data_IF_733408449430
#
_entry.id   IF_733408449430
#
_cell.length_a   1.000
_cell.length_b   1.000
_cell.length_c   1.000
_cell.angle_alpha   90.00
_cell.angle_beta   90.00
_cell.angle_gamma   90.00
#
_symmetry.space_group_name_H-M   'P 1'
#
loop_
_entity.id
_entity.type
_entity.pdbx_description
1 polymer ?
#
# COMPACT_ATOMS: atom_id res chain seq x y z
N UNK A 1 4.07 -57.25 8.71
CA UNK A 1 3.22 -58.68 8.57
C UNK A 1 1.91 -58.95 7.85
N UNK A 2 2.49 -59.89 6.69
CA UNK A 2 1.83 -60.24 5.79
C UNK A 2 1.01 -60.62 5.95
N UNK A 3 -0.74 -59.75 5.36
CA UNK A 3 -1.89 -60.83 5.96
C UNK A 3 -1.58 -62.23 4.75
N UNK A 4 -2.20 -63.67 5.40
CA UNK A 4 -2.65 -64.44 4.63
C UNK A 4 -3.29 -64.27 3.02
N UNK A 5 -2.68 -64.94 2.40
CA UNK A 5 -3.40 -64.66 1.11
C UNK A 5 -3.28 -63.67 0.04
N UNK A 6 -2.13 -62.56 0.48
CA UNK A 6 -2.01 -61.08 0.01
C UNK A 6 -0.69 -61.39 -0.35
N UNK A 7 -0.23 -60.71 -1.71
CA UNK A 7 0.94 -60.56 -2.37
C UNK A 7 1.49 -59.15 -1.88
N UNK A 8 2.76 -58.69 -1.62
CA UNK A 8 2.84 -57.38 -2.28
C UNK A 8 3.28 -56.94 -3.55
N UNK A 9 3.23 -55.78 -3.29
CA UNK A 9 2.99 -55.29 -5.41
C UNK A 9 3.87 -53.86 -4.88
N UNK A 10 4.83 -53.27 -6.17
CA UNK A 10 5.31 -52.49 -6.37
C UNK A 10 3.88 -51.19 -6.34
N UNK A 11 4.19 -50.13 -5.84
CA UNK A 11 3.01 -49.37 -6.04
C UNK A 11 3.43 -48.58 -7.44
N UNK A 12 2.47 -48.20 -8.10
CA UNK A 12 2.44 -47.45 -9.22
C UNK A 12 3.21 -46.16 -9.11
N UNK A 13 4.36 -45.71 -10.20
CA UNK A 13 4.59 -44.32 -10.00
C UNK A 13 3.99 -43.55 -11.61
N UNK A 14 4.53 -42.47 -11.49
CA UNK A 14 3.59 -41.39 -12.04
C UNK A 14 4.06 -41.92 -13.39
N UNK A 15 5.60 -42.22 -13.96
CA UNK A 15 6.24 -42.70 -15.31
C UNK A 15 5.76 -43.66 -15.68
N UNK A 16 5.31 -44.44 -16.73
CA UNK A 16 5.48 -45.33 -16.96
C UNK A 16 6.72 -46.67 -16.77
N UNK A 17 6.31 -47.45 -16.36
CA UNK A 17 7.84 -48.43 -15.53
C UNK A 17 8.54 -48.28 -14.54
N UNK A 18 7.97 -47.13 -13.79
CA UNK A 18 8.17 -46.26 -12.37
C UNK A 18 7.13 -46.67 -11.59
N UNK A 19 7.82 -47.19 -10.67
CA UNK A 19 7.20 -47.56 -9.21
C UNK A 19 6.89 -46.37 -8.16
N UNK A 20 6.46 -46.13 -7.46
CA UNK A 20 5.89 -45.11 -6.45
C UNK A 20 7.21 -45.42 -4.64
N UNK A 21 7.49 -46.29 -4.91
CA UNK A 21 8.56 -46.51 -3.46
C UNK A 21 9.69 -45.57 -2.95
N UNK A 22 9.71 -45.21 -2.33
CA UNK A 22 10.59 -44.23 -1.47
C UNK A 22 11.38 -44.87 -1.23
N UNK A 23 12.95 -44.42 -0.43
CA UNK A 23 13.85 -44.80 0.43
C UNK A 23 13.70 -44.18 1.40
N UNK A 24 13.42 -44.83 2.99
CA UNK A 24 13.91 -43.71 4.19
C UNK A 24 15.23 -44.40 4.45
N UNK A 25 15.65 -44.09 5.58
CA UNK A 25 16.85 -44.27 6.22
C UNK A 25 17.30 -43.28 7.29
N UNK A 26 18.50 -43.77 7.73
CA UNK A 26 19.17 -42.76 8.90
C UNK A 26 20.30 -41.86 8.52
N UNK A 27 20.21 -40.96 8.90
CA UNK A 27 21.78 -40.36 8.66
C UNK A 27 22.49 -40.48 9.35
N UNK A 28 23.81 -41.01 9.34
CA UNK A 28 25.50 -41.27 10.31
C UNK A 28 25.56 -40.00 10.20
N UNK A 29 26.37 -39.02 11.04
CA UNK A 29 26.73 -38.08 10.90
C UNK A 29 28.32 -38.43 11.71
N UNK A 30 29.35 -37.93 11.16
CA UNK A 30 31.17 -38.42 12.19
C UNK A 30 31.17 -36.98 12.27
N UNK A 31 31.19 -36.15 13.63
CA UNK A 31 32.26 -34.94 13.69
C UNK A 31 33.59 -35.25 12.97
N UNK A 32 33.41 -33.77 12.48
CA UNK A 32 35.07 -33.55 11.84
C UNK A 32 35.82 -33.28 13.30
N UNK A 33 35.49 -33.23 14.23
CA UNK A 33 37.00 -32.62 15.46
C UNK A 33 36.98 -34.22 16.08
N UNK A 34 36.65 -35.36 16.06
CA UNK A 34 37.34 -36.66 16.88
C UNK A 34 38.47 -36.95 16.27
N UNK A 35 39.28 -37.61 16.95
CA UNK A 35 40.61 -37.89 16.70
C UNK A 35 40.33 -39.30 15.77
N UNK A 36 41.67 -39.41 15.06
CA UNK A 36 42.08 -40.81 13.95
C UNK A 36 41.27 -41.55 14.37
N UNK A 37 41.61 -42.32 16.07
CA UNK A 37 41.00 -43.40 16.15
C UNK A 37 39.93 -43.45 16.34
N UNK A 38 38.99 -42.44 17.08
CA UNK A 38 37.89 -42.56 17.09
C UNK A 38 37.14 -42.54 15.88
N UNK A 39 38.07 -42.16 14.75
CA UNK A 39 36.88 -42.03 12.92
C UNK A 39 37.40 -43.82 13.01
N UNK A 40 38.70 -44.51 13.06
CA UNK A 40 38.60 -45.48 12.69
C UNK A 40 37.67 -46.71 14.19
N UNK A 41 37.64 -46.32 14.58
CA UNK A 41 36.12 -46.89 15.93
C UNK A 41 35.20 -47.29 15.13
N UNK A 42 34.73 -45.76 14.68
CA UNK A 42 33.04 -45.79 14.08
C UNK A 42 33.09 -46.22 12.88
N UNK A 43 34.29 -46.31 11.93
CA UNK A 43 34.26 -47.15 10.35
C UNK A 43 34.01 -48.50 10.64
N UNK A 44 34.46 -49.24 11.87
CA UNK A 44 34.22 -50.68 12.15
C UNK A 44 32.80 -51.09 12.55
N UNK A 45 32.22 -49.85 13.43
CA UNK A 45 30.83 -49.89 13.84
C UNK A 45 30.30 -49.72 12.06
N UNK A 46 30.11 -49.07 11.70
CA UNK A 46 29.34 -48.71 10.39
C UNK A 46 29.83 -49.74 9.56
N UNK A 47 31.27 -50.99 9.32
CA UNK A 47 30.80 -51.85 8.64
C UNK A 47 30.61 -52.87 9.03
N UNK A 48 30.14 -53.21 10.38
CA UNK A 48 29.32 -54.18 10.92
C UNK A 48 27.98 -54.08 10.78
N UNK A 49 27.41 -52.93 11.28
CA UNK A 49 25.96 -52.66 10.78
C UNK A 49 25.79 -52.47 9.18
N UNK A 50 26.46 -52.39 7.90
CA UNK A 50 26.66 -52.42 6.69
C UNK A 50 26.58 -53.91 6.13
N UNK A 51 27.60 -55.07 7.23
CA UNK A 51 27.51 -56.28 6.98
C UNK A 51 26.48 -57.06 6.30
N UNK A 52 26.32 -58.09 5.45
CA UNK A 52 25.33 -58.38 4.83
C UNK A 52 24.51 -59.76 5.80
N UNK A 53 25.26 -59.88 6.72
CA UNK A 53 24.64 -61.07 8.19
C UNK A 53 23.97 -59.94 8.78
N UNK A 54 24.42 -58.80 9.22
CA UNK A 54 23.61 -58.10 10.47
C UNK A 54 22.28 -57.74 9.30
N UNK A 55 22.35 -57.48 8.30
CA UNK A 55 21.63 -57.02 7.25
C UNK A 55 20.63 -57.97 6.87
N UNK A 56 20.28 -59.26 6.90
CA UNK A 56 19.50 -59.85 6.76
C UNK A 56 18.78 -60.10 8.14
N UNK A 57 20.01 -59.85 8.91
CA UNK A 57 18.88 -60.27 10.79
C UNK A 57 18.08 -59.04 10.93
N UNK A 58 18.81 -57.90 10.75
CA UNK A 58 17.39 -56.92 10.35
C UNK A 58 16.35 -57.32 9.60
N UNK A 59 16.25 -57.66 8.32
CA UNK A 59 15.21 -57.94 7.53
C UNK A 59 14.13 -59.18 8.41
N UNK A 60 15.20 -60.22 8.21
CA UNK A 60 14.34 -61.10 9.32
C UNK A 60 13.70 -60.93 10.52
N UNK A 61 14.15 -59.89 11.64
CA UNK A 61 13.53 -60.26 12.38
C UNK A 61 12.59 -58.43 12.79
N UNK A 62 12.64 -57.79 12.03
CA UNK A 62 11.89 -56.31 11.90
C UNK A 62 11.00 -56.58 10.78
N UNK A 63 11.31 -57.29 9.59
CA UNK A 63 10.66 -57.22 8.27
C UNK A 63 10.82 -55.45 8.03
N UNK A 64 12.10 -55.15 7.86
CA UNK A 64 12.50 -54.02 7.45
C UNK A 64 13.11 -54.29 5.68
N UNK A 65 12.84 -53.77 4.91
CA UNK A 65 14.08 -53.88 3.72
C UNK A 65 14.97 -53.17 3.72
N UNK A 66 16.16 -53.99 3.63
CA UNK A 66 17.68 -53.46 3.66
C UNK A 66 17.99 -52.84 2.22
N UNK A 67 18.54 -51.42 1.85
CA UNK A 67 19.57 -51.03 1.28
C UNK A 67 20.77 -51.92 0.31
N UNK A 68 21.04 -52.87 1.26
CA UNK A 68 22.15 -53.64 0.74
C UNK A 68 21.59 -54.96 -0.48
N UNK A 69 21.99 -54.92 -1.62
CA UNK A 69 20.84 -55.09 -2.80
C UNK A 69 21.30 -57.27 -2.76
N UNK A 70 22.40 -57.09 -2.52
CA UNK A 70 23.30 -58.27 -2.40
C UNK A 70 22.98 -59.25 -1.50
N UNK A 71 22.06 -59.24 -0.36
CA UNK A 71 21.39 -59.81 0.52
C UNK A 71 20.13 -61.21 -0.24
N UNK A 72 19.76 -60.33 -1.05
CA UNK A 72 18.66 -60.57 -1.98
C UNK A 72 19.22 -61.54 -2.95
N UNK A 73 20.54 -62.11 -3.31
CA UNK A 73 20.63 -62.80 -4.28
C UNK A 73 21.11 -64.35 -3.14
N UNK A 74 21.10 -64.27 -2.35
CA UNK A 74 21.10 -65.63 -1.19
C UNK A 74 19.90 -66.43 -1.71
N UNK A 75 20.03 -67.44 -2.11
CA UNK A 75 18.45 -68.48 -2.42
C UNK A 75 18.19 -69.23 -0.85
N UNK A 76 18.59 -69.18 0.01
CA UNK A 76 18.34 -69.92 1.38
C UNK A 76 17.35 -68.33 2.21
N UNK A 77 18.19 -67.52 2.38
CA UNK A 77 17.35 -66.33 2.78
C UNK A 77 16.36 -65.39 2.35
N UNK A 78 16.21 -65.86 0.34
CA UNK A 78 14.80 -65.77 -0.34
C UNK A 78 13.89 -66.40 0.33
N UNK A 79 13.68 -67.69 1.13
CA UNK A 79 12.97 -68.72 0.74
C UNK A 79 11.94 -68.24 2.09
N UNK A 80 12.21 -67.16 2.50
CA UNK A 80 12.01 -66.27 3.87
C UNK A 80 11.23 -65.09 3.64
N UNK A 81 11.64 -64.44 2.48
CA UNK A 81 11.49 -63.16 1.92
C UNK A 81 11.63 -62.97 0.73
N UNK A 82 10.36 -61.91 0.02
CA UNK A 82 9.95 -62.06 -1.12
C UNK A 82 10.88 -60.86 -1.89
N UNK A 83 12.24 -61.17 -2.49
CA UNK A 83 13.36 -61.02 -2.85
C UNK A 83 13.06 -60.35 -4.19
N UNK A 84 12.43 -60.89 -5.00
CA UNK A 84 11.93 -60.94 -6.22
C UNK A 84 10.77 -59.13 -6.33
N UNK A 85 10.61 -59.10 -5.05
CA UNK A 85 9.44 -57.97 -4.81
C UNK A 85 10.94 -56.66 -4.27
N UNK A 86 11.55 -56.95 -3.34
CA UNK A 86 12.33 -56.25 -3.62
C UNK A 86 13.71 -55.52 -4.09
N UNK A 87 14.19 -56.22 -5.27
CA UNK A 87 14.77 -56.39 -6.28
C UNK A 87 13.98 -55.45 -7.36
N UNK A 88 12.74 -55.40 -7.58
CA UNK A 88 11.82 -54.48 -8.42
C UNK A 88 11.42 -53.43 -8.21
N UNK A 89 11.62 -52.91 -7.08
CA UNK A 89 11.40 -51.88 -5.88
C UNK A 89 12.58 -50.34 -6.55
N UNK A 90 12.05 -49.43 -7.01
CA UNK A 90 12.76 -48.50 -7.13
C UNK A 90 12.65 -47.53 -6.36
N UNK A 91 13.92 -47.24 -5.70
CA UNK A 91 14.01 -46.49 -4.28
C UNK A 91 14.21 -44.89 -4.61
N UNK A 92 12.74 -44.53 -4.72
CA UNK A 92 13.03 -42.53 -5.28
C UNK A 92 13.21 -41.74 -3.87
N UNK A 93 13.94 -41.12 -4.03
CA UNK A 93 14.25 -40.18 -2.78
C UNK A 93 12.76 -39.24 -2.53
N UNK A 94 12.46 -39.35 -1.19
CA UNK A 94 11.50 -38.52 -0.68
C UNK A 94 12.32 -36.50 -1.28
N UNK A 95 10.92 -35.66 -1.60
CA UNK A 95 10.89 -34.67 -1.69
C UNK A 95 11.38 -33.59 -0.20
N UNK A 96 12.05 -34.47 0.86
CA UNK A 96 12.14 -33.81 2.09
C UNK A 96 12.81 -32.57 2.33
N UNK A 97 14.01 -32.46 1.30
CA UNK A 97 14.82 -31.22 1.12
C UNK A 97 13.89 -29.78 0.25
N UNK A 98 12.67 -30.00 -0.40
CA UNK A 98 11.91 -29.13 -0.73
C UNK A 98 11.07 -28.57 0.47
N UNK A 99 10.86 -28.83 1.74
CA UNK A 99 10.03 -28.97 2.90
C UNK A 99 10.87 -28.36 3.73
N UNK A 100 10.83 -27.56 4.60
CA UNK A 100 11.46 -26.96 6.11
C UNK A 100 10.85 -28.11 6.86
N UNK A 101 9.82 -28.51 6.99
CA UNK A 101 9.15 -29.27 7.77
C UNK A 101 7.97 -30.65 6.79
N UNK A 102 9.16 -31.60 6.39
CA UNK A 102 8.52 -32.68 5.56
C UNK A 102 7.39 -33.94 6.17
N UNK A 103 7.96 -33.62 7.77
CA UNK A 103 6.92 -34.47 8.83
C UNK A 103 4.83 -33.63 8.71
N UNK A 104 5.16 -33.15 8.98
CA UNK A 104 3.92 -31.49 9.30
C UNK A 104 3.11 -31.91 7.86
N UNK A 105 4.15 -31.71 6.67
CA UNK A 105 3.22 -31.71 5.29
C UNK A 105 3.10 -32.84 5.53
N UNK A 106 3.64 -33.71 5.43
CA UNK A 106 3.08 -35.11 4.95
C UNK A 106 1.88 -35.56 5.75
N UNK A 107 1.69 -35.29 7.17
CA UNK A 107 0.89 -35.56 7.72
C UNK A 107 -0.71 -34.62 6.97
N UNK A 108 -0.22 -33.18 6.82
CA UNK A 108 -1.42 -32.83 6.21
C UNK A 108 -1.75 -33.35 5.07
N UNK A 109 -1.39 -33.74 4.27
CA UNK A 109 -1.35 -34.48 3.25
C UNK A 109 -2.10 -35.55 2.92
N UNK A 110 -1.81 -36.74 4.47
CA UNK A 110 -2.31 -38.09 4.55
C UNK A 110 -3.96 -37.75 5.11
N UNK A 111 -3.86 -36.53 6.08
CA UNK A 111 -4.84 -36.19 6.54
C UNK A 111 -6.08 -35.80 5.11
N UNK A 112 -5.80 -35.07 4.22
CA UNK A 112 -6.24 -34.70 2.92
C UNK A 112 -6.62 -36.14 2.68
N UNK A 113 -6.05 -36.98 2.17
CA UNK A 113 -6.14 -38.28 1.77
C UNK A 113 -6.85 -38.73 1.76
N UNK A 114 -7.27 -39.05 3.76
CA UNK A 114 -8.15 -40.00 4.44
C UNK A 114 -9.54 -39.07 4.10
N UNK A 115 -9.80 -37.71 3.66
CA UNK A 115 -10.57 -37.28 3.63
C UNK A 115 -11.42 -37.37 2.24
N UNK A 116 -10.68 -37.65 1.03
CA UNK A 116 -10.84 -38.53 0.12
C UNK A 116 -11.08 -39.88 0.05
N UNK A 117 -10.07 -40.58 0.90
CA UNK A 117 -10.64 -42.10 1.01
C UNK A 117 -11.74 -42.44 1.53
N UNK A 118 -12.22 -41.81 2.46
CA UNK A 118 -13.46 -41.93 3.42
C UNK A 118 -14.54 -41.60 3.76
N UNK A 119 -14.43 -39.87 3.19
CA UNK A 119 -15.41 -38.49 3.41
C UNK A 119 -15.88 -37.75 2.38
N UNK A 120 -16.31 -39.03 0.97
CA UNK A 120 -16.75 -38.41 -0.41
C UNK A 120 -16.19 -37.43 -0.55
N UNK A 121 -14.91 -37.32 -0.79
CA UNK A 121 -14.23 -35.57 -1.11
C UNK A 121 -14.06 -36.30 -3.11
N UNK A 122 -14.31 -34.92 -3.54
CA UNK A 122 -14.25 -35.50 -4.82
C UNK A 122 -12.23 -35.15 -5.20
N UNK A 123 -12.27 -36.09 -6.19
CA UNK A 123 -10.39 -36.30 -6.25
C UNK A 123 -9.90 -35.46 -7.00
N UNK A 124 -10.57 -34.40 -7.83
CA UNK A 124 -10.05 -32.86 -8.30
C UNK A 124 -9.71 -32.25 -6.87
N UNK A 125 -11.41 -31.85 -5.99
CA UNK A 125 -11.21 -31.21 -4.66
C UNK A 125 -9.96 -31.19 -3.73
N UNK A 126 -9.56 -32.41 -3.25
CA UNK A 126 -8.35 -33.20 -3.19
C UNK A 126 -7.48 -32.76 -3.33
N UNK A 127 -6.85 -32.77 -4.82
CA UNK A 127 -5.65 -32.79 -5.58
C UNK A 127 -5.64 -30.98 -5.43
N UNK A 128 -6.17 -29.98 -5.79
CA UNK A 128 -6.67 -28.87 -5.33
C UNK A 128 -6.27 -28.64 -3.67
N UNK A 129 -6.57 -28.83 -3.00
CA UNK A 129 -6.09 -28.75 -1.65
C UNK A 129 -4.67 -29.16 -1.39
N UNK A 130 -4.22 -30.14 -2.15
CA UNK A 130 -2.66 -30.85 -1.90
C UNK A 130 -1.68 -29.61 -2.84
N UNK A 131 -2.44 -29.59 -4.02
CA UNK A 131 -1.64 -28.70 -4.69
C UNK A 131 -1.57 -26.85 -3.98
N UNK A 132 -2.51 -26.24 -3.63
CA UNK A 132 -2.57 -25.66 -2.69
C UNK A 132 -1.87 -25.34 -1.26
N UNK A 133 -1.11 -26.65 -0.58
CA UNK A 133 -0.03 -26.48 0.84
C UNK A 133 0.73 -26.43 -0.18
N UNK A 134 1.22 -26.48 -0.89
CA UNK A 134 2.85 -26.62 -1.78
C UNK A 134 2.82 -25.36 -2.55
N UNK A 135 1.92 -24.93 -3.33
CA UNK A 135 1.71 -23.37 -3.92
C UNK A 135 2.17 -22.38 -3.75
N UNK A 136 3.01 -21.61 -4.07
CA UNK A 136 2.63 -20.63 -3.48
C UNK A 136 1.94 -19.30 -4.53
N UNK A 137 0.64 -19.29 -4.39
CA UNK A 137 -0.13 -18.25 -4.60
C UNK A 137 0.32 -17.17 -5.14
N UNK A 138 -0.11 -16.34 -6.28
CA UNK A 138 0.32 -15.11 -6.51
C UNK A 138 -1.30 -14.55 -7.26
N UNK A 139 -1.31 -13.10 -6.56
CA UNK A 139 -2.38 -11.86 -6.85
C UNK A 139 -1.61 -11.56 -8.65
N UNK A 140 -3.08 -12.07 -9.37
CA UNK A 140 -2.73 -12.61 -10.38
C UNK A 140 -4.29 -12.37 -11.33
N UNK A 141 -4.30 -11.74 -12.25
CA UNK A 141 -5.75 -11.57 -13.32
C UNK A 141 -5.80 -12.92 -13.92
N UNK A 142 -4.60 -13.54 -14.32
CA UNK A 142 -5.10 -14.55 -14.85
C UNK A 142 -5.96 -15.75 -14.09
N UNK A 143 -5.96 -15.45 -12.35
CA UNK A 143 -6.06 -16.96 -11.73
C UNK A 143 -7.12 -16.63 -10.57
N UNK A 144 -7.50 -15.17 -10.97
CA UNK A 144 -9.05 -14.90 -10.22
C UNK A 144 -9.53 -13.08 -10.89
N UNK A 145 -11.02 -13.71 -10.77
CA UNK A 145 -11.99 -12.92 -11.81
C UNK A 145 -12.06 -11.42 -10.91
N UNK A 146 -12.04 -11.02 -9.65
CA UNK A 146 -11.63 -9.80 -8.59
C UNK A 146 -10.90 -9.30 -9.47
N UNK A 147 -9.30 -9.99 -9.24
CA UNK A 147 -8.13 -9.14 -9.68
C UNK A 147 -8.00 -8.85 -10.81
N UNK A 148 -8.70 -9.41 -11.80
CA UNK A 148 -9.05 -8.66 -12.75
C UNK A 148 -9.93 -7.75 -13.10
N UNK A 149 -10.85 -7.48 -12.49
CA UNK A 149 -11.61 -6.32 -12.25
C UNK A 149 -10.99 -5.31 -12.41
N UNK A 150 -10.48 -5.55 -10.84
CA UNK A 150 -9.51 -4.39 -9.90
C UNK A 150 -8.81 -3.92 -11.53
N UNK A 151 -7.75 -4.97 -12.11
CA UNK A 151 -6.41 -4.24 -12.99
C UNK A 151 -7.31 -3.25 -14.18
N UNK A 152 -8.52 -3.72 -14.15
CA UNK A 152 -9.24 -2.77 -15.58
C UNK A 152 -9.50 -1.76 -14.80
N UNK A 153 -10.20 -1.28 -13.72
CA UNK A 153 -10.63 -0.24 -12.87
C UNK A 153 -9.20 0.65 -12.31
N UNK A 154 -8.32 -0.01 -12.46
CA UNK A 154 -6.75 0.94 -12.55
C UNK A 154 -6.44 1.45 -13.71
N UNK A 155 -6.84 0.75 -14.70
CA UNK A 155 -6.55 1.32 -16.10
C UNK A 155 -7.11 2.42 -16.50
N UNK A 156 -8.90 2.15 -16.16
CA UNK A 156 -9.61 3.33 -16.60
C UNK A 156 -9.18 4.26 -15.95
N UNK A 157 -9.02 4.27 -14.65
CA UNK A 157 -8.60 5.73 -13.48
C UNK A 157 -7.36 6.42 -14.53
N UNK A 158 -6.07 5.34 -14.50
CA UNK A 158 -4.93 5.68 -14.81
C UNK A 158 -5.58 6.87 -16.85
N UNK A 159 -6.46 6.53 -17.50
CA UNK A 159 -6.77 7.22 -18.36
C UNK A 159 -7.12 8.28 -18.22
N UNK A 160 -8.71 8.21 -17.37
CA UNK A 160 -9.38 9.30 -16.46
C UNK A 160 -8.00 10.36 -16.23
N UNK A 161 -7.49 10.44 -15.38
CA UNK A 161 -6.55 11.55 -14.92
C UNK A 161 -5.72 11.79 -16.23
N UNK A 162 -5.39 10.98 -16.58
CA UNK A 162 -4.13 12.02 -17.98
C UNK A 162 -5.37 12.68 -19.34
N UNK A 163 -6.76 11.56 -18.90
CA UNK A 163 -7.75 12.48 -20.13
C UNK A 163 -8.02 14.07 -19.69
N UNK A 164 -8.31 13.99 -18.37
CA UNK A 164 -8.62 15.01 -17.33
C UNK A 164 -7.23 16.65 -17.52
N UNK A 165 -6.39 16.17 -17.59
CA UNK A 165 -5.46 16.93 -17.30
C UNK A 165 -5.34 17.85 -19.09
N UNK A 166 -5.87 17.35 -20.37
CA UNK A 166 -6.05 18.09 -21.10
C UNK A 166 -6.66 18.72 -21.23
N UNK A 167 -7.72 19.08 -20.37
CA UNK A 167 -8.38 20.01 -19.86
C UNK A 167 -8.28 21.60 -19.59
N UNK A 168 -7.19 21.23 -19.16
CA UNK A 168 -6.11 22.51 -18.37
C UNK A 168 -5.27 23.02 -19.62
N UNK A 169 -5.56 22.68 -20.94
CA UNK A 169 -5.25 22.98 -21.87
C UNK A 169 -5.61 24.10 -22.58
N UNK A 170 -7.19 23.88 -22.38
CA UNK A 170 -8.51 24.67 -23.30
C UNK A 170 -8.18 25.67 -22.70
N UNK A 171 -7.93 27.38 -23.40
CA UNK A 171 -8.17 28.65 -22.90
C UNK A 171 -9.76 28.49 -21.66
N UNK A 172 -10.36 28.04 -22.25
CA UNK A 172 -11.59 28.53 -21.48
C UNK A 172 -11.73 28.10 -20.07
N UNK A 173 -10.78 27.14 -20.03
CA UNK A 173 -10.85 26.13 -18.58
C UNK A 173 -9.45 26.86 -17.68
N UNK A 174 -8.42 27.56 -18.16
CA UNK A 174 -7.66 28.47 -17.61
C UNK A 174 -8.10 29.14 -16.36
N UNK A 175 -9.34 30.02 -16.64
CA UNK A 175 -9.72 30.52 -15.41
C UNK A 175 -10.41 29.96 -14.23
N UNK A 176 -10.44 28.90 -14.00
CA UNK A 176 -10.42 27.99 -13.25
C UNK A 176 -9.57 27.09 -12.59
N UNK A 177 -8.57 27.29 -13.15
CA UNK A 177 -7.14 27.01 -12.29
C UNK A 177 -5.96 27.93 -11.31
N UNK A 178 -6.71 29.40 -11.39
CA UNK A 178 -5.74 30.53 -11.25
C UNK A 178 -4.91 30.06 -9.31
N UNK A 179 -5.67 28.93 -8.89
CA UNK A 179 -5.09 28.68 -7.43
C UNK A 179 -3.68 28.29 -7.51
N UNK A 180 -3.58 27.55 -8.97
CA UNK A 180 -2.91 26.51 -8.98
C UNK A 180 -2.00 26.63 -10.54
N UNK A 181 -0.67 27.31 -10.67
CA UNK A 181 0.03 27.03 -11.70
C UNK A 181 0.07 26.11 -12.58
N UNK A 182 0.11 26.31 -13.97
CA UNK A 182 0.12 25.15 -15.06
C UNK A 182 1.38 23.87 -14.47
N UNK A 183 2.22 24.07 -14.28
CA UNK A 183 3.29 23.69 -14.00
C UNK A 183 3.60 22.43 -12.67
N UNK A 184 2.78 23.31 -11.85
CA UNK A 184 2.46 22.45 -10.20
C UNK A 184 1.07 21.16 -10.23
N UNK A 185 0.25 21.78 -11.47
CA UNK A 185 -0.46 20.71 -11.54
C UNK A 185 -0.02 20.02 -12.58
N UNK A 186 1.24 20.10 -13.41
CA UNK A 186 1.41 18.86 -14.10
C UNK A 186 2.46 17.93 -12.93
N UNK A 187 2.99 18.50 -12.29
CA UNK A 187 3.51 17.78 -10.70
C UNK A 187 2.52 16.65 -9.84
N UNK A 188 1.42 17.32 -9.55
CA UNK A 188 0.42 17.23 -8.99
C UNK A 188 -0.15 15.81 -9.44
N UNK A 189 -0.25 16.08 -11.39
CA UNK A 189 -0.72 15.24 -11.95
C UNK A 189 -0.01 13.61 -11.75
N UNK A 190 1.38 13.82 -12.07
CA UNK A 190 2.32 12.93 -11.86
C UNK A 190 2.55 12.13 -10.54
N UNK A 191 2.36 13.01 -9.76
CA UNK A 191 2.41 12.10 -8.26
C UNK A 191 0.79 11.24 -7.92
N UNK A 192 -0.43 11.70 -8.84
CA UNK A 192 -1.54 11.15 -8.66
C UNK A 192 -1.09 9.80 -9.47
N UNK A 193 -0.54 9.76 -10.67
CA UNK A 193 -0.73 8.53 -11.49
C UNK A 193 0.40 7.65 -10.75
N UNK A 194 1.70 7.89 -10.28
CA UNK A 194 2.73 7.10 -9.07
C UNK A 194 1.87 6.77 -8.01
N UNK A 195 0.79 7.46 -7.26
CA UNK A 195 0.29 6.48 -6.28
C UNK A 195 -0.63 5.74 -6.81
N UNK A 196 -1.38 5.56 -7.70
CA UNK A 196 -2.47 4.97 -8.70
C UNK A 196 -1.99 3.36 -9.18
N UNK A 197 -0.18 3.92 -9.95
CA UNK A 197 0.89 3.00 -10.25
C UNK A 197 1.31 2.18 -9.05
N UNK A 198 1.23 2.43 -7.71
CA UNK A 198 1.36 1.47 -6.84
C UNK A 198 0.16 0.51 -6.51
N UNK A 199 -0.64 0.53 -7.00
CA UNK A 199 -1.54 -0.20 -7.15
C UNK A 199 -1.42 -2.01 -8.18
N UNK A 200 -0.58 -1.12 -9.15
CA UNK A 200 -0.16 -2.13 -10.01
C UNK A 200 1.02 -2.77 -9.69
N UNK A 201 1.22 -2.53 -8.47
CA UNK A 201 2.91 -3.57 -8.17
C UNK A 201 2.30 -4.77 -7.20
N UNK A 202 1.38 -4.70 -6.84
CA UNK A 202 0.74 -6.07 -6.32
C UNK A 202 0.43 -7.13 -7.08
N UNK A 203 -0.04 -7.11 -8.45
CA UNK A 203 0.21 -8.05 -8.96
C UNK A 203 1.29 -8.69 -9.94
N UNK A 204 1.19 -9.72 -9.71
CA UNK A 204 2.02 -10.70 -10.13
C UNK A 204 3.20 -11.23 -8.97
N UNK A 205 3.95 -11.98 -9.60
CA UNK A 205 4.77 -12.36 -8.53
C UNK A 205 5.76 -11.08 -7.61
N UNK A 206 5.31 -11.86 -5.84
CA UNK A 206 6.36 -10.79 -5.25
C UNK A 206 7.98 -11.03 -5.32
N UNK A 207 8.76 -9.91 -5.86
CA UNK A 207 10.03 -9.66 -5.95
C UNK A 207 10.45 -8.86 -5.33
N UNK A 208 11.91 -8.60 -4.85
CA UNK A 208 12.20 -7.53 -4.15
C UNK A 208 12.05 -6.23 -4.69
N UNK A 209 12.63 -5.73 -6.14
CA UNK A 209 12.32 -4.92 -6.88
C UNK A 209 10.75 -4.39 -6.85
N UNK A 210 9.98 -5.00 -6.74
CA UNK A 210 8.61 -4.83 -6.83
C UNK A 210 8.19 -4.32 -5.65
N UNK A 211 8.69 -4.47 -4.49
CA UNK A 211 8.46 -4.03 -3.04
C UNK A 211 9.12 -3.14 -3.31
N UNK A 212 10.40 -2.76 -3.91
CA UNK A 212 11.04 -1.30 -3.39
C UNK A 212 10.36 -0.38 -4.28
N UNK A 213 9.93 -0.96 -5.29
CA UNK A 213 9.03 0.17 -6.31
C UNK A 213 7.59 0.46 -5.75
N UNK A 214 6.81 -0.86 -5.23
CA UNK A 214 5.65 -0.34 -4.31
C UNK A 214 5.89 0.82 -3.23
N UNK A 215 7.01 0.67 -2.73
CA UNK A 215 7.48 1.75 -1.39
C UNK A 215 7.79 3.06 -2.06
N UNK A 216 8.53 3.11 -2.91
CA UNK A 216 8.99 4.29 -3.99
C UNK A 216 8.11 4.98 -4.64
N UNK A 217 6.84 4.47 -5.16
CA UNK A 217 6.18 5.12 -6.51
C UNK A 217 4.73 5.82 -5.31
N UNK A 218 4.78 4.94 -4.35
CA UNK A 218 3.37 5.44 -3.05
C UNK A 218 4.22 6.82 -2.32
N UNK A 219 5.25 6.38 -1.69
CA UNK A 219 6.10 7.69 -1.09
C UNK A 219 6.09 9.26 -2.35
N UNK A 220 6.66 8.75 -3.30
CA UNK A 220 6.74 9.96 -4.28
C UNK A 220 5.53 10.51 -4.81
N UNK A 221 4.93 9.73 -4.84
CA UNK A 221 3.22 10.32 -5.66
C UNK A 221 2.87 10.70 -4.68
N UNK A 222 2.72 10.26 -3.43
CA UNK A 222 2.22 11.00 -1.88
C UNK A 222 2.74 12.43 -1.95
N UNK A 223 4.15 12.79 -1.98
CA UNK A 223 4.77 13.95 -1.73
C UNK A 223 4.47 15.15 -3.02
N UNK A 224 4.30 14.56 -4.09
CA UNK A 224 4.09 15.21 -5.46
C UNK A 224 2.59 15.50 -5.83
N UNK A 225 1.94 14.82 -4.71
CA UNK A 225 0.21 15.16 -4.33
C UNK A 225 0.16 16.11 -3.92
N UNK A 226 0.59 16.68 -2.48
CA UNK A 226 0.24 17.49 -1.04
C UNK A 226 1.13 18.12 -1.16
N UNK A 227 2.19 18.39 -1.92
CA UNK A 227 3.50 19.86 -1.82
C UNK A 227 3.25 20.61 -2.68
N UNK A 228 2.62 20.42 -3.61
CA UNK A 228 1.79 21.35 -4.39
C UNK A 228 0.77 22.30 -3.67
N UNK A 229 -0.17 21.70 -2.67
CA UNK A 229 -1.26 22.10 -2.37
C UNK A 229 -0.77 23.05 -0.92
N UNK A 230 0.27 22.64 0.08
CA UNK A 230 1.17 23.15 1.20
C UNK A 230 1.81 24.11 0.75
N UNK A 231 2.71 24.31 -0.85
CA UNK A 231 3.05 25.76 -1.41
C UNK A 231 1.96 26.74 -1.37
N UNK A 232 1.11 26.18 -1.73
CA UNK A 232 0.11 26.99 -2.33
C UNK A 232 -0.84 27.68 -0.95
N UNK A 233 -1.17 27.03 0.01
CA UNK A 233 -1.78 27.50 1.13
C UNK A 233 -0.52 28.29 1.75
N UNK A 234 0.78 28.16 1.98
CA UNK A 234 1.80 28.89 2.50
C UNK A 234 2.77 30.23 1.64
N UNK A 235 1.90 30.16 0.38
CA UNK A 235 1.69 31.19 -0.73
C UNK A 235 0.63 32.27 0.21
N UNK A 236 -0.04 31.99 0.18
CA UNK A 236 -1.61 32.59 0.36
C UNK A 236 -1.77 32.75 1.72
N UNK A 237 -0.71 32.66 2.60
CA UNK A 237 -1.23 32.97 4.51
C UNK A 237 -1.45 34.50 4.24
N UNK A 238 -2.29 34.66 5.76
CA UNK A 238 -3.09 36.35 5.58
C UNK A 238 -1.89 37.22 5.94
N UNK A 239 -0.90 36.82 6.46
CA UNK A 239 0.31 37.71 6.80
C UNK A 239 1.28 37.82 5.74
N UNK A 240 2.23 39.02 5.17
CA UNK A 240 3.44 38.59 4.93
C UNK A 240 4.03 38.07 5.44
N UNK A 241 4.78 37.14 5.07
CA UNK A 241 6.07 36.82 6.19
C UNK A 241 7.79 36.21 4.89
N UNK A 242 8.35 36.06 5.22
CA UNK A 242 9.78 35.85 4.51
C UNK A 242 9.65 34.56 4.23
N UNK A 243 8.92 33.41 4.56
CA UNK A 243 8.83 32.01 4.60
C UNK A 243 7.83 32.22 3.34
N UNK A 244 6.42 32.55 3.12
CA UNK A 244 5.83 32.91 1.93
C UNK A 244 6.29 34.03 0.76
N UNK A 245 7.15 34.76 1.05
CA UNK A 245 7.74 35.47 -0.11
C UNK A 245 9.01 34.61 -0.76
N UNK A 246 9.77 33.68 -0.04
CA UNK A 246 10.51 32.91 -0.27
C UNK A 246 9.29 31.97 -1.36
N UNK A 247 8.71 30.65 -0.95
CA UNK A 247 8.09 29.66 -1.03
C UNK A 247 7.57 30.52 -2.81
N UNK A 248 7.03 31.45 -2.52
CA UNK A 248 6.32 31.95 -4.39
C UNK A 248 7.55 32.71 -5.18
N UNK A 249 8.95 32.92 -4.90
CA UNK A 249 9.49 33.31 -5.55
C UNK A 249 10.32 32.21 -6.26
N UNK A 250 10.60 30.73 -5.46
CA UNK A 250 10.89 29.77 -5.61
C UNK A 250 10.16 28.07 -5.68
N UNK A 251 8.64 28.82 -5.59
CA UNK A 251 7.90 27.62 -5.61
C UNK A 251 8.11 25.76 -5.82
N UNK A 252 8.45 26.37 -7.41
CA UNK A 252 9.20 24.80 -8.28
C UNK A 252 10.10 24.16 -7.59
N UNK A 253 11.47 25.51 -7.18
CA UNK A 253 12.01 24.73 -6.54
C UNK A 253 12.03 23.71 -4.73
N UNK A 254 11.49 24.72 -4.63
CA UNK A 254 10.78 23.83 -3.36
C UNK A 254 10.51 22.73 -3.38
N UNK A 255 9.15 22.25 -4.01
CA UNK A 255 8.65 21.00 -4.42
C UNK A 255 9.49 19.99 -4.89
N UNK A 256 10.54 20.24 -5.42
CA UNK A 256 11.79 19.87 -6.50
C UNK A 256 12.51 19.31 -5.02
N UNK A 257 13.27 20.35 -4.21
CA UNK A 257 14.07 20.04 -3.27
C UNK A 257 13.63 18.66 -2.55
N UNK A 258 12.32 18.78 -2.23
CA UNK A 258 11.40 18.13 -1.02
C UNK A 258 11.33 16.58 -1.63
N UNK A 259 10.78 16.34 -3.38
CA UNK A 259 10.64 15.86 -4.02
C UNK A 259 12.17 14.39 -3.92
N UNK A 260 13.60 15.38 -3.75
CA UNK A 260 14.79 15.22 -4.30
C UNK A 260 14.94 14.34 -2.34
N UNK A 261 14.75 15.30 -1.19
CA UNK A 261 14.92 14.45 0.01
C UNK A 261 14.25 13.08 0.26
N UNK A 262 12.66 13.29 -0.39
CA UNK A 262 11.94 11.99 -0.14
C UNK A 262 12.55 11.05 -1.02
N UNK A 263 13.08 11.26 -2.26
CA UNK A 263 13.67 10.21 -3.19
C UNK A 263 14.90 9.69 -2.60
N UNK A 264 15.73 10.73 -1.69
CA UNK A 264 16.69 10.01 -1.17
C UNK A 264 16.23 9.00 0.15
N UNK A 265 15.68 9.55 0.68
CA UNK A 265 14.69 8.81 1.93
C UNK A 265 14.62 7.29 1.59
N UNK A 266 14.04 7.34 0.26
CA UNK A 266 13.92 5.89 -0.62
C UNK A 266 15.36 5.19 -0.95
N UNK A 267 16.06 5.72 -1.44
CA UNK A 267 17.42 4.88 -1.95
C UNK A 267 18.25 4.59 -0.49
N UNK A 268 17.81 4.80 0.93
CA UNK A 268 18.16 4.23 2.01
C UNK A 268 17.73 2.54 1.93
N UNK A 269 16.42 2.49 1.67
CA UNK A 269 15.81 0.94 1.46
C UNK A 269 16.88 -0.09 0.23
N UNK A 270 17.84 0.55 -0.47
CA UNK A 270 18.35 -0.30 -1.45
C UNK A 270 19.22 -0.97 -0.41
N UNK A 271 19.61 0.33 0.30
CA UNK A 271 20.92 -0.10 0.88
C UNK A 271 20.43 -1.12 2.30
N UNK A 272 19.41 -1.35 2.37
CA UNK A 272 18.64 -2.40 3.41
C UNK A 272 17.20 -3.22 2.58
N UNK A 273 17.95 -4.00 1.99
CA UNK A 273 16.90 -4.70 0.94
C UNK A 273 15.11 -4.90 1.62
N UNK A 274 14.17 -5.12 1.06
CA UNK A 274 13.40 -5.98 1.23
C UNK A 274 13.21 -7.39 0.98
N UNK A 275 12.83 -8.34 2.07
CA UNK A 275 12.83 -9.79 2.02
C UNK A 275 11.98 -10.36 1.95
N UNK A 276 11.65 -10.97 1.07
CA UNK A 276 10.80 -11.71 0.92
C UNK A 276 10.43 -13.52 1.56
N UNK A 277 9.39 -12.85 2.48
CA UNK A 277 8.91 -13.78 3.23
C UNK A 277 7.69 -14.71 2.71
N UNK A 278 7.95 -15.88 2.89
CA UNK A 278 6.75 -17.33 2.63
C UNK A 278 5.93 -16.95 3.94
N UNK A 279 4.41 -16.90 3.80
CA UNK A 279 3.38 -17.13 4.71
C UNK A 279 2.93 -18.41 4.52
N UNK A 280 3.41 -19.03 5.02
CA UNK A 280 2.62 -20.38 5.41
C UNK A 280 1.15 -20.37 5.95
N UNK A 281 -0.09 -20.52 5.17
CA UNK A 281 -1.66 -20.73 5.92
C UNK A 281 -2.21 -22.29 6.35
N UNK A 282 -2.28 -22.86 7.43
CA UNK A 282 -2.61 -23.81 7.88
C UNK A 282 -3.55 -24.97 6.74
N UNK A 283 -4.70 -23.96 6.83
CA UNK A 283 -5.86 -24.01 5.85
C UNK A 283 -5.98 -23.47 4.25
N UNK A 284 -4.76 -22.62 4.30
CA UNK A 284 -5.05 -21.41 2.91
C UNK A 284 -4.17 -22.00 1.84
N UNK A 285 -3.66 -20.98 1.61
CA UNK A 285 -3.02 -20.21 0.10
C UNK A 285 -1.64 -19.82 0.67
N UNK A 286 -0.46 -21.03 0.61
CA UNK A 286 0.82 -20.15 1.01
C UNK A 286 0.80 -19.03 0.16
N UNK A 287 1.65 -17.52 0.36
CA UNK A 287 1.90 -16.44 -0.11
C UNK A 287 3.25 -16.06 0.10
N UNK A 288 3.78 -15.23 -0.63
CA UNK A 288 4.89 -14.67 -0.60
C UNK A 288 4.43 -12.76 -0.26
N UNK A 289 5.18 -12.26 0.92
CA UNK A 289 4.99 -11.24 1.54
C UNK A 289 6.39 -9.95 1.14
N UNK A 290 6.14 -8.64 1.26
CA UNK A 290 7.35 -8.08 1.35
C UNK A 290 7.47 -7.84 2.76
N UNK A 291 8.22 -8.16 3.41
CA UNK A 291 8.89 -7.60 4.59
C UNK A 291 9.96 -6.56 4.52
N UNK A 292 10.30 -5.73 5.81
CA UNK A 292 11.37 -4.69 5.89
C UNK A 292 11.98 -5.53 6.41
N UNK A 293 13.28 -5.39 6.71
CA UNK A 293 14.27 -5.90 7.68
C UNK A 293 13.86 -4.30 8.59
N UNK A 294 14.56 -4.94 9.70
CA UNK A 294 14.73 -3.75 10.84
C UNK A 294 15.19 -2.81 10.84
N UNK A 295 15.84 -2.36 9.92
CA UNK A 295 16.55 -0.96 9.61
C UNK A 295 15.35 -0.44 8.93
N UNK A 296 14.83 -1.01 7.69
CA UNK A 296 13.53 -0.43 6.78
C UNK A 296 12.41 -0.26 7.98
N UNK A 297 12.07 -1.13 8.19
CA UNK A 297 11.22 -0.80 9.49
C UNK A 297 11.14 0.68 10.21
N UNK A 298 12.23 0.62 10.61
CA UNK A 298 12.85 2.28 11.31
C UNK A 298 12.64 3.36 10.44
N UNK A 299 13.47 3.13 9.06
CA UNK A 299 13.16 4.43 8.28
C UNK A 299 11.69 4.83 7.48
N UNK A 300 11.09 3.53 7.27
CA UNK A 300 9.30 3.43 7.21
C UNK A 300 8.66 3.83 7.97
N UNK A 301 8.91 3.54 9.04
CA UNK A 301 7.93 4.23 10.80
C UNK A 301 8.27 6.22 10.22
N UNK A 302 9.80 6.47 10.02
CA UNK A 302 10.33 8.10 10.15
C UNK A 302 9.29 8.39 8.98
N UNK A 303 9.30 7.73 7.69
CA UNK A 303 9.09 8.76 6.74
C UNK A 303 7.19 8.55 7.17
N UNK A 304 6.27 7.63 7.09
CA UNK A 304 5.38 7.67 7.69
C UNK A 304 4.93 8.68 8.74
N UNK A 305 5.72 9.09 9.63
CA UNK A 305 5.55 10.24 10.65
C UNK A 305 5.52 11.18 9.70
N UNK A 306 6.80 11.62 8.97
CA UNK A 306 7.09 12.69 8.41
C UNK A 306 5.86 12.95 7.11
N UNK A 307 5.33 12.47 6.84
CA UNK A 307 3.93 12.79 5.59
C UNK A 307 3.16 12.81 6.99
N UNK A 308 2.66 12.42 8.23
CA UNK A 308 1.54 12.43 8.90
C UNK A 308 1.40 13.93 9.15
N UNK A 309 3.12 14.78 9.82
CA UNK A 309 2.94 15.92 9.90
C UNK A 309 3.01 17.35 8.83
N UNK A 310 3.32 16.90 7.43
CA UNK A 310 2.78 17.45 6.85
C UNK A 310 1.34 17.35 5.96
N UNK A 311 0.54 16.44 6.77
CA UNK A 311 -0.65 16.46 6.58
C UNK A 311 -1.31 17.20 7.44
N UNK A 312 -0.86 17.36 8.92
CA UNK A 312 -1.36 17.88 9.97
C UNK A 312 -1.14 19.60 9.48
N UNK A 313 0.63 19.84 9.40
CA UNK A 313 0.60 21.24 8.83
C UNK A 313 -0.11 21.94 7.32
N UNK A 314 -1.26 20.78 6.70
CA UNK A 314 -2.20 21.15 5.63
C UNK A 314 -3.17 21.55 6.71
N UNK A 315 -3.77 21.08 7.58
CA UNK A 315 -4.73 21.39 8.15
C UNK A 315 -4.66 22.40 9.13
N UNK A 316 -3.64 22.53 9.48
CA UNK A 316 -3.63 24.10 10.20
C UNK A 316 -3.80 25.08 9.45
N UNK A 317 -2.93 25.01 8.03
CA UNK A 317 -3.02 26.17 7.29
C UNK A 317 -4.26 26.41 6.69
N UNK A 318 -5.48 25.38 6.46
CA UNK A 318 -6.94 25.35 6.22
C UNK A 318 -7.32 26.35 7.08
N UNK A 319 -7.09 25.72 8.13
CA UNK A 319 -7.75 26.53 9.58
C UNK A 319 -7.57 27.95 9.62
N UNK A 320 -6.51 28.07 9.99
CA UNK A 320 -5.91 29.91 9.41
C UNK A 320 -6.04 30.09 8.27
N UNK A 321 -6.28 30.31 7.30
CA UNK A 321 -6.84 30.85 6.08
C UNK A 321 -8.34 30.52 5.68
N UNK A 322 -9.53 30.29 7.00
CA UNK A 322 -10.59 29.55 6.63
C UNK A 322 -11.39 30.30 6.45
N UNK A 323 -11.20 32.20 6.16
CA UNK A 323 -12.31 32.87 5.96
C UNK A 323 -12.01 33.80 5.18
N UNK A 324 -10.69 33.74 4.62
CA UNK A 324 -9.81 34.59 3.20
C UNK A 324 -10.78 34.43 1.89
N UNK A 325 -11.32 35.29 1.39
CA UNK A 325 -12.44 35.54 0.62
C UNK A 325 -12.18 35.08 -0.84
N UNK A 326 -10.77 34.87 -1.02
CA UNK A 326 -10.64 34.47 -2.51
C UNK A 326 -10.31 33.24 -2.24
N UNK A 327 -10.09 32.44 -1.44
CA UNK A 327 -9.65 31.16 -1.58
C UNK A 327 -10.97 29.93 -0.49
N UNK A 328 -11.85 31.24 0.10
CA UNK A 328 -12.85 30.28 0.80
C UNK A 328 -13.49 28.72 0.35
N UNK A 329 -13.71 29.19 -0.91
CA UNK A 329 -14.70 27.92 -1.73
C UNK A 329 -13.61 26.88 -1.71
N UNK A 330 -12.87 27.12 -2.42
CA UNK A 330 -11.41 26.39 -2.46
C UNK A 330 -10.73 25.31 -0.93
N UNK A 331 -10.68 26.29 0.06
CA UNK A 331 -10.47 25.71 1.19
C UNK A 331 -11.48 24.88 1.91
N UNK A 332 -12.82 24.90 2.12
CA UNK A 332 -13.81 24.60 2.09
C UNK A 332 -13.82 22.85 1.70
N UNK A 333 -13.69 22.71 0.29
CA UNK A 333 -13.24 21.24 -0.51
C UNK A 333 -12.05 20.89 -0.15
N UNK A 334 -11.19 21.89 -0.25
CA UNK A 334 -9.84 20.93 0.38
C UNK A 334 -9.77 20.21 1.57
N UNK A 335 -10.53 21.21 3.02
CA UNK A 335 -10.89 20.35 3.71
C UNK A 335 -11.53 19.09 4.16
N UNK A 336 -12.94 18.95 3.39
CA UNK A 336 -13.32 17.72 2.98
C UNK A 336 -12.68 16.63 2.43
N UNK A 337 -11.50 16.88 1.21
CA UNK A 337 -10.86 15.54 0.88
C UNK A 337 -9.75 15.25 1.80
N UNK A 338 -9.19 16.25 2.45
CA UNK A 338 -7.95 16.15 3.24
C UNK A 338 -8.53 15.40 4.46
N UNK A 339 -9.57 15.85 5.38
CA UNK A 339 -10.30 14.94 6.13
C UNK A 339 -10.48 13.91 6.01
N UNK A 340 -10.71 13.03 4.63
CA UNK A 340 -11.19 12.12 3.80
C UNK A 340 -9.69 11.07 3.95
N UNK A 341 -8.85 12.11 3.38
CA UNK A 341 -7.31 11.45 2.98
C UNK A 341 -6.84 11.40 4.29
N UNK A 342 -7.08 11.34 5.15
CA UNK A 342 -6.59 11.45 6.99
C UNK A 342 -7.58 10.12 7.26
N UNK A 343 -8.48 9.47 6.82
CA UNK A 343 -9.29 8.56 7.01
C UNK A 343 -8.58 7.54 6.35
N UNK A 344 -8.24 7.48 5.20
CA UNK A 344 -7.91 6.66 4.51
C UNK A 344 -6.38 5.93 4.36
N UNK A 345 -5.88 6.96 4.81
CA UNK A 345 -4.42 7.02 5.39
C UNK A 345 -4.39 6.64 6.45
N UNK A 346 -5.26 6.83 7.61
CA UNK A 346 -5.23 5.67 8.53
C UNK A 346 -5.44 4.36 8.49
N UNK A 347 -6.50 4.11 7.43
CA UNK A 347 -7.18 3.02 7.53
C UNK A 347 -5.78 1.56 6.89
N UNK A 348 -5.32 2.48 5.71
CA UNK A 348 -4.15 2.36 5.18
C UNK A 348 -3.06 1.39 6.05
N UNK A 349 -2.47 2.30 7.16
CA UNK A 349 -1.74 2.09 8.22
C UNK A 349 -2.03 0.59 9.21
N UNK A 350 -3.29 0.59 9.14
CA UNK A 350 -3.94 -0.14 10.68
C UNK A 350 -4.52 -1.70 9.75
N UNK A 351 -4.52 -0.99 8.02
CA UNK A 351 -4.51 -2.53 7.77
C UNK A 351 -2.89 -3.30 7.25
N UNK A 352 -2.07 -2.57 7.08
CA UNK A 352 -0.75 -2.86 6.84
C UNK A 352 -0.21 -3.34 8.42
N UNK A 353 -0.59 -3.02 9.42
CA UNK A 353 -0.15 -3.44 10.51
C UNK A 353 -0.43 -4.83 10.84
N UNK A 354 -2.13 -5.07 10.40
CA UNK A 354 -2.42 -6.15 10.84
C UNK A 354 -2.34 -7.08 9.88
N UNK A 355 -2.32 -8.51 10.48
CA UNK A 355 -1.80 -9.52 9.62
C UNK A 355 -3.24 -10.41 9.36
N UNK A 356 -3.25 -10.13 7.99
CA UNK A 356 -4.20 -10.68 7.31
C UNK A 356 -3.75 -11.92 6.51
N UNK A 357 -4.66 -13.01 7.18
CA UNK A 357 -3.71 -14.23 6.54
C UNK A 357 -4.44 -14.61 5.27
N UNK A 358 -5.43 -14.19 4.89
CA UNK A 358 -6.42 -14.06 3.35
C UNK A 358 -5.27 -12.61 2.26
N UNK A 359 -4.17 -13.51 1.63
CA UNK A 359 -3.53 -12.48 0.58
C UNK A 359 -4.41 -12.16 -0.54
N UNK A 360 -5.57 -12.78 -1.52
CA UNK A 360 -6.32 -11.98 -1.81
C UNK A 360 -6.87 -10.61 -1.08
N UNK A 361 -8.07 -11.28 0.03
CA UNK A 361 -8.33 -10.15 0.54
C UNK A 361 -7.26 -8.34 0.52
N UNK A 362 -5.82 -9.41 1.53
CA UNK A 362 -5.20 -7.52 1.91
C UNK A 362 -4.79 -7.36 0.55
N UNK A 363 -4.83 -8.00 -0.73
CA UNK A 363 -4.15 -7.08 -1.28
C UNK A 363 -5.30 -6.49 -1.83
N UNK A 364 -6.80 -6.51 -2.10
CA UNK A 364 -7.79 -6.22 -2.87
C UNK A 364 -8.10 -5.07 -1.53
N UNK A 365 -8.06 -5.03 -0.39
CA UNK A 365 -8.09 -3.57 0.67
C UNK A 365 -7.07 -2.87 -0.05
N UNK A 366 -5.43 -3.26 -0.16
CA UNK A 366 -4.90 -1.94 -0.53
C UNK A 366 -4.59 -1.58 -1.38
N UNK A 367 -4.96 -2.05 -2.86
CA UNK A 367 -5.18 -1.75 -3.80
C UNK A 367 -6.39 -0.66 -3.77
N UNK A 368 -7.63 -0.60 -3.52
CA UNK A 368 -8.80 -0.38 -3.18
C UNK A 368 -8.94 0.55 -2.58
N UNK A 369 -7.84 0.87 -1.38
CA UNK A 369 -7.82 2.16 -0.47
C UNK A 369 -7.33 2.84 -1.27
N UNK A 370 -5.72 2.94 -1.99
CA UNK A 370 -5.27 3.64 -2.99
C UNK A 370 -5.50 4.40 -3.88
N UNK A 371 -6.32 3.38 -4.60
CA UNK A 371 -7.74 3.84 -5.81
C UNK A 371 -8.56 4.88 -5.45
N UNK A 372 -9.02 4.37 -3.86
CA UNK A 372 -10.02 5.41 -3.82
C UNK A 372 -9.53 6.94 -3.49
N UNK A 373 -8.05 7.10 -2.78
CA UNK A 373 -7.15 8.03 -2.34
C UNK A 373 -6.71 8.51 -3.52
N UNK A 374 -6.40 8.05 -4.60
CA UNK A 374 -6.01 8.41 -6.01
C UNK A 374 -7.13 9.29 -6.88
N UNK A 375 -8.15 8.61 -6.84
CA UNK A 375 -9.36 9.26 -7.50
C UNK A 375 -10.36 10.52 -6.53
N UNK A 376 -9.63 10.60 -5.50
CA UNK A 376 -10.74 11.54 -4.48
C UNK A 376 -9.57 12.79 -4.67
N UNK A 377 -9.00 12.81 -5.08
CA UNK A 377 -7.64 13.59 -4.52
C UNK A 377 -7.77 14.19 -6.12
N UNK A 378 -7.75 13.34 -7.07
CA UNK A 378 -7.92 13.97 -8.75
C UNK A 378 -9.13 14.53 -8.79
N UNK A 379 -10.47 13.72 -8.87
CA UNK A 379 -11.61 14.15 -8.79
C UNK A 379 -11.72 15.51 -7.93
N UNK A 380 -11.01 15.96 -6.63
CA UNK A 380 -11.03 17.32 -6.48
C UNK A 380 -10.51 18.40 -7.23
N UNK A 381 -9.72 17.83 -7.60
CA UNK A 381 -8.42 19.15 -8.51
C UNK A 381 -9.26 19.64 -9.78
N UNK A 382 -10.09 18.37 -10.18
CA UNK A 382 -10.67 18.92 -11.58
C UNK A 382 -12.00 19.23 -11.51
N UNK A 383 -12.98 17.87 -11.20
CA UNK A 383 -14.54 18.01 -11.18
C UNK A 383 -14.84 19.32 -10.31
N UNK A 384 -14.28 19.07 -8.68
CA UNK A 384 -15.09 19.64 -7.58
C UNK A 384 -15.03 21.47 -7.96
N UNK A 385 -13.41 21.31 -8.22
CA UNK A 385 -13.22 23.21 -8.59
C UNK A 385 -13.78 23.41 -9.71
N UNK A 386 -14.21 23.39 -10.69
CA UNK A 386 -14.85 23.78 -11.82
C UNK A 386 -16.30 23.75 -11.16
N UNK A 387 -16.89 22.62 -10.72
CA UNK A 387 -18.15 23.38 -10.14
C UNK A 387 -18.11 24.67 -9.18
N UNK A 388 -18.04 24.15 -8.25
CA UNK A 388 -17.64 25.61 -6.86
C UNK A 388 -17.09 26.81 -7.88
N UNK A 389 -16.29 26.91 -8.79
CA UNK A 389 -15.70 28.12 -9.34
C UNK A 389 -16.84 28.74 -10.51
N UNK A 390 -17.88 27.84 -11.25
CA UNK A 390 -19.47 28.20 -12.21
C UNK A 390 -20.08 28.90 -10.82
N UNK A 391 -20.28 28.41 -9.79
CA UNK A 391 -21.36 28.55 -9.02
C UNK A 391 -20.87 29.94 -8.58
N UNK A 392 -19.73 29.76 -7.98
CA UNK A 392 -19.11 31.11 -7.52
C UNK A 392 -19.27 32.63 -8.66
N UNK A 393 -19.35 32.23 -9.83
CA UNK A 393 -19.33 33.30 -10.93
C UNK A 393 -20.94 33.63 -11.57
N UNK A 394 -21.56 32.86 -11.01
CA UNK A 394 -22.83 33.16 -11.16
C UNK A 394 -23.56 34.07 -10.32
N UNK A 395 -23.34 33.56 -8.99
CA UNK A 395 -23.52 34.30 -7.96
C UNK A 395 -22.78 35.62 -7.90
N UNK A 396 -21.61 36.04 -8.44
CA UNK A 396 -21.17 37.05 -8.78
C UNK A 396 -21.57 38.04 -9.62
N UNK A 397 -22.12 37.57 -11.00
CA UNK A 397 -22.97 38.06 -11.49
C UNK A 397 -24.44 38.60 -11.16
N UNK A 398 -25.55 37.52 -10.77
CA UNK A 398 -26.41 38.00 -9.54
C UNK A 398 -26.06 39.30 -8.66
N UNK A 399 -25.73 39.06 -7.89
CA UNK A 399 -24.98 40.32 -6.98
C UNK A 399 -25.05 41.47 -7.54
N UNK A 400 -23.62 41.67 -8.73
CA UNK A 400 -23.76 42.77 -9.97
C UNK A 400 -25.06 43.14 -10.29
N UNK A 401 -26.03 42.15 -10.68
CA UNK A 401 -27.40 42.54 -11.22
C UNK A 401 -28.09 43.08 -9.87
N UNK A 402 -28.19 42.58 -9.23
CA UNK A 402 -28.98 43.61 -7.85
C UNK A 402 -28.41 44.83 -7.56
N UNK A 403 -27.43 44.82 -7.63
CA UNK A 403 -26.43 45.95 -7.27
C UNK A 403 -26.62 47.38 -8.15
N UNK A 404 -26.84 46.65 -9.12
CA UNK A 404 -26.98 47.47 -10.30
C UNK A 404 -28.72 47.89 -10.66
N UNK A 405 -29.89 47.18 -10.24
CA UNK A 405 -30.93 47.31 -9.79
C UNK A 405 -31.14 48.77 -8.97
N UNK A 406 -30.48 47.95 -7.79
CA UNK A 406 -30.32 48.99 -6.31
C UNK A 406 -29.98 50.55 -6.92
N UNK A 407 -29.06 50.27 -7.29
CA UNK A 407 -28.48 51.80 -8.05
C UNK A 407 -29.52 52.27 -9.01
N UNK A 408 -30.15 51.72 -10.08
CA UNK A 408 -31.46 52.29 -10.60
C UNK A 408 -32.37 52.55 -9.73
N UNK A 409 -32.76 52.04 -8.61
CA UNK A 409 -34.68 52.70 -7.34
C UNK A 409 -33.42 53.92 -6.53
N UNK A 410 -32.49 54.19 -6.74
CA UNK A 410 -31.71 54.92 -5.93
C UNK A 410 -31.42 56.39 -6.48
N UNK A 411 -31.62 56.59 -7.73
CA UNK A 411 -31.36 57.49 -8.28
C UNK A 411 -32.57 58.23 -7.82
N UNK A 412 -32.52 59.60 -7.14
CA UNK A 412 -33.54 60.44 -6.92
C UNK A 412 -34.51 60.75 -8.06
N UNK A 413 -35.77 60.62 -7.79
CA UNK A 413 -36.64 61.31 -8.62
C UNK A 413 -36.53 62.15 -8.47
N UNK A 414 -35.81 63.66 -9.54
CA UNK A 414 -36.10 64.89 -9.32
C UNK A 414 -37.07 65.25 -9.79
N UNK A 415 -38.19 65.35 -8.40
CA UNK A 415 -39.58 65.87 -8.24
C UNK A 415 -39.06 67.22 -8.21
N UNK A 416 -39.29 67.80 -9.20
CA UNK A 416 -39.14 69.81 -9.20
C UNK A 416 -40.40 70.22 -8.48
N UNK A 417 -40.28 70.11 -6.75
CA UNK A 417 -41.40 71.03 -6.02
C UNK A 417 -40.55 71.90 -5.82
N UNK A 418 -40.67 73.43 -6.86
CA UNK A 418 -40.66 74.45 -6.42
C UNK A 418 -41.33 74.90 -5.36
N UNK A 419 -40.72 75.35 -4.29
CA UNK A 419 -41.53 75.97 -3.01
C UNK A 419 -42.32 75.43 -2.00
N UNK A 420 -41.61 75.48 -0.98
CA UNK A 420 -42.02 76.39 0.34
C UNK A 420 -41.08 76.33 1.45
N UNK A 421 -40.32 77.63 1.90
CA UNK A 421 -40.09 78.21 3.23
C UNK A 421 -40.37 77.48 4.65
N UNK A 422 -39.00 77.22 5.45
CA UNK A 422 -38.84 77.86 6.46
C UNK A 422 -39.60 76.71 7.92
N UNK A 423 -39.27 75.93 8.61
CA UNK A 423 -39.09 76.42 9.86
C UNK A 423 -38.22 75.66 10.58
N UNK A 424 -37.49 76.08 11.38
CA UNK A 424 -36.27 75.68 12.21
C UNK A 424 -36.52 74.37 12.83
N UNK A 425 -35.81 73.61 13.43
CA UNK A 425 -35.98 72.76 14.61
C UNK A 425 -34.26 72.19 15.26
N UNK A 426 -33.77 72.30 16.49
CA UNK A 426 -32.65 72.24 16.86
C UNK A 426 -31.98 71.28 16.61
N UNK A 427 -30.23 71.41 16.23
CA UNK A 427 -29.19 70.08 16.27
C UNK A 427 -29.30 69.22 17.49
N UNK A 428 -29.78 68.32 17.59
CA UNK A 428 -29.33 67.44 18.44
C UNK A 428 -27.81 66.61 17.84
N UNK A 429 -26.86 67.22 17.98
CA UNK A 429 -25.55 66.59 17.70
C UNK A 429 -25.31 65.28 18.63
N UNK A 430 -25.79 64.37 17.74
CA UNK A 430 -24.92 62.77 18.08
C UNK A 430 -23.77 63.13 17.48
N UNK A 431 -22.60 63.01 18.37
CA UNK A 431 -21.46 63.03 18.04
C UNK A 431 -21.02 61.51 17.63
N UNK A 432 -21.13 61.26 16.32
CA UNK A 432 -20.54 60.15 15.64
C UNK A 432 -18.51 60.13 16.12
N UNK A 433 -18.84 59.06 16.94
CA UNK A 433 -17.60 58.51 17.62
C UNK A 433 -16.08 58.58 16.44
N UNK A 434 -15.48 59.47 15.99
CA UNK A 434 -14.63 59.27 15.44
C UNK A 434 -13.65 58.28 15.62
N UNK A 435 -13.58 57.18 15.16
CA UNK A 435 -12.53 56.47 15.06
C UNK A 435 -11.42 56.74 16.29
N UNK A 436 -11.24 56.39 17.25
CA UNK A 436 -10.19 56.46 17.90
C UNK A 436 -9.17 55.25 17.55
N UNK A 437 -8.17 55.43 16.70
CA UNK A 437 -7.35 54.80 16.45
C UNK A 437 -6.68 54.19 17.67
N UNK A 438 -7.07 53.16 17.63
CA UNK A 438 -6.48 52.32 19.31
C UNK A 438 -5.43 51.84 18.58
N UNK A 439 -4.30 52.35 19.00
CA UNK A 439 -2.96 51.65 18.44
C UNK A 439 -3.12 50.85 19.78
N UNK A 440 -3.53 49.78 19.29
CA UNK A 440 -3.36 48.89 20.01
C UNK A 440 -2.45 47.35 19.82
N UNK A 441 -1.06 48.34 21.14
CA UNK A 441 0.37 47.36 20.78
C UNK A 441 0.22 46.90 22.31
N UNK A 442 -1.03 45.94 22.38
CA UNK A 442 -0.86 45.38 23.12
C UNK A 442 -0.48 44.06 22.39
N UNK A 443 0.86 43.27 22.91
CA UNK A 443 0.89 41.96 22.50
C UNK A 443 0.30 40.82 23.02
N UNK A 444 -0.67 40.77 21.68
CA UNK A 444 -1.75 40.08 22.19
C UNK A 444 -1.52 38.63 22.27
N UNK A 445 -2.28 37.49 23.47
CA UNK A 445 -1.52 36.03 23.44
C UNK A 445 -1.60 35.53 21.84
N UNK A 446 -0.62 34.97 21.94
CA UNK A 446 -0.49 33.94 20.78
C UNK A 446 -1.68 33.56 20.19
N UNK A 447 -2.65 32.98 21.20
CA UNK A 447 -4.24 32.36 20.97
C UNK A 447 -5.11 33.55 20.02
N UNK A 448 -4.95 35.04 20.12
CA UNK A 448 -5.51 36.00 20.00
C UNK A 448 -4.89 36.33 18.47
N UNK A 449 -3.91 35.93 17.94
CA UNK A 449 -3.38 36.34 16.81
C UNK A 449 -3.76 34.99 15.77
N UNK A 450 -3.85 34.05 16.19
CA UNK A 450 -4.32 32.68 15.00
C UNK A 450 -5.58 32.72 15.29
N UNK A 451 -6.70 33.65 16.23
CA UNK A 451 -8.01 33.67 15.82
C UNK A 451 -8.23 34.85 14.94
N UNK A 452 -7.52 35.95 14.99
CA UNK A 452 -7.61 36.69 14.06
C UNK A 452 -7.35 36.67 12.94
N UNK A 453 -6.46 35.56 12.79
CA UNK A 453 -5.69 34.82 11.25
C UNK A 453 -6.95 34.25 10.77
N UNK A 454 -7.63 33.03 11.75
CA UNK A 454 -9.14 32.13 11.05
C UNK A 454 -10.14 33.30 10.75
N UNK A 455 -10.40 34.53 11.44
CA UNK A 455 -11.38 35.59 11.17
C UNK A 455 -11.11 36.36 10.02
N UNK A 456 -10.03 36.63 9.86
CA UNK A 456 -9.54 37.43 8.30
C UNK A 456 -10.06 37.40 7.19
N UNK A 457 -10.85 38.34 7.00
CA UNK A 457 -11.42 38.26 5.53
C UNK A 457 -10.23 39.09 4.14
N UNK A 458 -9.52 39.53 4.65
CA UNK A 458 -8.51 40.25 3.80
C UNK A 458 -7.29 40.24 3.90
N UNK A 459 -6.31 39.90 2.74
CA UNK A 459 -4.56 39.35 3.05
C UNK A 459 -4.64 41.26 4.22
N UNK A 460 -3.86 41.01 5.07
CA UNK A 460 -3.03 41.99 5.82
C UNK A 460 -2.40 42.64 4.62
N UNK A 461 -2.40 43.75 3.91
CA UNK A 461 -1.12 44.77 3.55
C UNK A 461 -0.23 45.59 4.94
N UNK A 462 1.19 44.83 5.04
CA UNK A 462 1.53 45.74 6.31
C UNK A 462 1.95 47.30 5.03
N UNK A 463 1.47 47.94 5.23
CA UNK A 463 2.10 49.52 4.37
C UNK A 463 3.33 49.45 5.31
N UNK A 464 4.20 49.17 4.54
CA UNK A 464 5.98 49.71 4.53
C UNK A 464 5.50 50.82 4.30
N UNK A 465 5.99 51.65 5.35
CA UNK A 465 6.38 53.04 5.39
C UNK A 465 7.82 52.83 5.34
N UNK A 466 8.56 52.47 4.58
CA UNK A 466 9.82 52.78 4.57
C UNK A 466 10.20 53.74 3.88
#
# INVERSE_FOLDING_TARGET
MLLPNYKETPLPGRNRDVNGSCVGGFNIGISKYVSEESINAVLEVIKFIASEEEQKKLVSVFGVKSSVINIYNDQEFCKYVDCDFVKNIQGISRPSSNFDNYELYSIKVINIFNKFLYGNKLAKDTLTEIDNITRIHIFSSKYFSESLVLLILLILAFFMIVLSTQIILIPKYKSYFQFMGFDIIIIYTLGSILLLGTGCTYFGQVKEIKCFLRHLMLSLGFTMVFMPILCNLIINFPEQNKISDFVKKRKIYVILCTVAVSASFNTLHLISPFEIKTVEVEDGRNYNTCTFSHIGIFVSVIQRVVKGLFLLLINILIFLEWNVRETVYELRALNIIMGMNWILHLIYIIFNATSIQNFLVSNMINVVILFIFSLSNHFYMFVIRIIFIRESKSKGEEEKFIDKLLQLNNQPTIVNNSAVYSANTPTSTIKSDTGTGISVDSKGTYKNRILNYHYSTRKFSTNSNE
#
